data_IF_328156045722
#
_entry.id   IF_328156045722
#
_cell.length_a   1.000
_cell.length_b   1.000
_cell.length_c   1.000
_cell.angle_alpha   90.00
_cell.angle_beta   90.00
_cell.angle_gamma   90.00
#
_symmetry.space_group_name_H-M   'P 1'
#
loop_
_entity.id
_entity.type
_entity.pdbx_description
1 polymer ?
#
# COMPACT_ATOMS: atom_id res chain seq x y z
N UNK A 1 18.69 118.07 36.95
CA UNK A 1 18.36 118.62 38.38
C UNK A 1 18.50 117.18 39.12
N UNK A 2 19.03 116.12 39.62
CA UNK A 2 20.26 116.86 40.45
C UNK A 2 20.68 114.96 40.62
N UNK A 3 21.79 114.52 40.63
CA UNK A 3 23.14 115.57 41.02
C UNK A 3 24.14 114.10 40.85
N UNK A 4 25.58 114.46 40.12
CA UNK A 4 26.63 113.76 39.97
C UNK A 4 27.32 113.90 41.36
N UNK A 5 28.40 113.18 41.70
CA UNK A 5 29.10 112.09 41.21
C UNK A 5 30.01 111.25 42.25
N UNK A 6 31.32 110.83 42.09
CA UNK A 6 32.33 110.38 43.06
C UNK A 6 32.42 108.78 42.68
N UNK A 7 33.69 108.25 42.66
CA UNK A 7 35.23 108.29 42.78
C UNK A 7 35.86 107.52 41.97
N UNK A 8 36.20 107.61 40.93
CA UNK A 8 37.68 107.24 40.64
C UNK A 8 38.36 105.85 41.28
N UNK A 9 38.76 105.00 40.06
CA UNK A 9 40.49 104.72 40.59
C UNK A 9 40.81 103.77 38.61
N UNK A 10 41.81 103.58 38.97
CA UNK A 10 42.32 103.55 37.09
C UNK A 10 42.74 101.91 36.87
N UNK A 11 42.86 101.43 35.69
CA UNK A 11 44.00 100.19 35.37
C UNK A 11 43.78 98.74 35.58
N UNK A 12 44.79 97.83 35.12
CA UNK A 12 45.14 97.83 33.65
C UNK A 12 44.42 96.67 32.53
N UNK A 13 45.29 96.84 31.37
CA UNK A 13 44.86 95.73 30.56
C UNK A 13 46.33 94.31 31.26
N UNK A 14 45.29 93.50 31.44
CA UNK A 14 46.60 92.02 31.70
C UNK A 14 46.67 91.11 30.38
N UNK A 15 48.02 91.45 30.44
CA UNK A 15 48.75 90.40 29.26
C UNK A 15 48.74 88.52 29.50
N UNK A 16 49.00 88.28 28.61
CA UNK A 16 48.50 87.01 28.39
C UNK A 16 49.28 85.81 29.59
N UNK A 17 48.41 84.70 30.43
CA UNK A 17 49.19 83.65 31.09
C UNK A 17 48.27 82.52 29.86
N UNK A 18 49.65 81.68 29.43
CA UNK A 18 49.49 80.39 29.22
C UNK A 18 49.69 79.74 30.83
N UNK A 19 48.06 79.68 31.50
CA UNK A 19 48.57 79.49 32.70
C UNK A 19 48.70 77.49 32.40
N UNK A 20 50.43 77.41 32.94
CA UNK A 20 50.66 75.93 33.14
C UNK A 20 49.91 74.91 34.43
N UNK A 21 48.80 74.33 33.95
CA UNK A 21 48.16 73.47 34.41
C UNK A 21 49.21 72.31 34.88
N UNK A 22 49.72 72.78 36.16
CA UNK A 22 50.82 71.35 36.39
C UNK A 22 49.93 69.89 36.94
N UNK A 23 50.12 69.30 35.62
CA UNK A 23 48.62 68.13 35.47
C UNK A 23 49.53 67.06 36.95
N UNK A 24 48.99 66.41 37.24
CA UNK A 24 49.65 65.43 38.85
C UNK A 24 50.34 64.68 38.03
N UNK A 25 51.87 64.53 37.80
CA UNK A 25 52.91 64.23 37.58
C UNK A 25 53.39 62.93 38.79
N UNK A 26 53.34 61.57 38.76
CA UNK A 26 53.40 60.42 39.39
C UNK A 26 54.78 60.15 39.10
N UNK A 27 55.90 60.18 39.90
CA UNK A 27 57.10 59.58 39.52
C UNK A 27 57.48 59.93 38.03
N UNK A 28 57.41 61.39 37.66
CA UNK A 28 57.50 61.97 36.28
C UNK A 28 56.98 61.16 34.80
N UNK A 29 55.88 60.79 35.54
CA UNK A 29 54.64 60.33 34.44
C UNK A 29 53.52 60.74 34.60
N UNK A 30 52.77 61.86 33.52
CA UNK A 30 51.59 62.33 33.69
C UNK A 30 50.32 61.03 34.07
N UNK A 31 48.81 62.06 34.09
CA UNK A 31 47.93 60.84 34.43
C UNK A 31 47.56 59.74 32.78
N UNK A 32 47.51 60.19 31.77
CA UNK A 32 47.68 59.65 30.67
C UNK A 32 48.96 58.41 30.43
N UNK A 33 49.78 58.59 31.24
CA UNK A 33 50.89 57.06 30.86
C UNK A 33 50.98 56.49 32.01
N UNK A 34 50.23 56.89 33.23
CA UNK A 34 49.26 55.88 34.17
C UNK A 34 48.20 54.98 33.61
N UNK A 35 47.38 55.71 32.94
CA UNK A 35 46.27 55.00 32.47
C UNK A 35 46.51 54.07 31.52
N UNK A 36 48.05 54.22 30.90
CA UNK A 36 48.25 53.42 29.51
C UNK A 36 48.80 52.28 30.48
N UNK A 37 49.59 52.48 31.12
CA UNK A 37 50.36 51.33 32.32
C UNK A 37 49.21 50.40 32.45
N UNK A 38 48.31 51.04 33.13
CA UNK A 38 47.27 49.69 34.22
C UNK A 38 46.55 49.57 32.94
N UNK A 39 45.92 49.77 31.58
CA UNK A 39 45.50 49.60 30.15
C UNK A 39 46.42 48.20 29.83
N UNK A 40 47.62 48.31 29.78
CA UNK A 40 48.46 47.61 29.28
C UNK A 40 48.89 46.07 29.90
N UNK A 41 48.54 46.42 31.61
CA UNK A 41 48.85 45.04 32.79
C UNK A 41 47.50 44.68 32.70
N UNK A 42 46.44 45.38 32.69
CA UNK A 42 45.14 44.34 32.29
C UNK A 42 45.04 43.99 30.91
N UNK A 43 45.28 44.33 29.61
CA UNK A 43 45.24 43.74 28.72
C UNK A 43 46.50 42.21 28.82
N UNK A 44 47.30 42.35 29.59
CA UNK A 44 48.51 40.92 29.93
C UNK A 44 47.73 40.14 30.84
N UNK A 45 47.54 40.55 32.16
CA UNK A 45 46.42 39.66 32.87
C UNK A 45 45.21 39.15 31.82
N UNK A 46 44.47 39.93 31.26
CA UNK A 46 43.08 38.88 30.29
C UNK A 46 43.74 38.18 29.56
N UNK A 47 44.86 38.20 28.79
CA UNK A 47 45.65 37.50 27.53
C UNK A 47 46.06 36.50 28.62
N UNK A 48 47.30 36.55 29.44
CA UNK A 48 48.23 35.28 29.89
C UNK A 48 47.55 34.70 31.47
N UNK A 49 46.71 35.37 31.97
CA UNK A 49 45.95 34.82 33.10
C UNK A 49 44.73 33.94 32.61
N UNK A 50 43.61 34.69 31.86
CA UNK A 50 42.37 34.36 31.82
C UNK A 50 42.10 33.82 29.87
N UNK A 51 43.66 33.78 29.47
CA UNK A 51 43.51 33.72 28.18
C UNK A 51 42.19 33.34 27.17
N UNK A 52 41.99 34.85 27.32
CA UNK A 52 40.32 35.48 26.88
C UNK A 52 40.34 34.80 25.55
N UNK A 53 41.84 35.35 24.68
CA UNK A 53 41.78 35.17 22.96
C UNK A 53 41.21 33.69 22.61
N UNK A 54 41.76 32.47 23.32
CA UNK A 54 41.39 31.35 23.35
C UNK A 54 40.40 30.68 23.64
N UNK A 55 39.53 31.40 24.74
CA UNK A 55 38.06 31.05 25.28
C UNK A 55 37.16 31.52 23.55
N UNK A 56 37.40 32.76 23.42
CA UNK A 56 36.80 33.02 22.12
C UNK A 56 36.85 32.32 20.91
N UNK A 57 38.04 32.31 20.24
CA UNK A 57 38.25 31.05 19.61
C UNK A 57 38.22 29.57 19.61
N UNK A 58 37.66 29.26 21.00
CA UNK A 58 37.59 27.53 21.16
C UNK A 58 35.67 27.56 20.72
N UNK A 59 35.23 29.07 21.46
CA UNK A 59 33.95 29.39 21.62
C UNK A 59 33.21 29.33 20.14
N UNK A 60 33.63 30.08 19.02
CA UNK A 60 33.75 29.80 17.87
C UNK A 60 33.85 28.79 16.70
N UNK A 61 34.86 28.03 17.15
CA UNK A 61 35.25 26.65 16.58
C UNK A 61 34.40 25.55 17.24
N UNK A 62 33.85 25.81 18.21
CA UNK A 62 32.72 25.22 19.21
C UNK A 62 31.27 25.15 17.74
N UNK A 63 30.97 26.40 17.55
CA UNK A 63 29.72 26.82 16.67
C UNK A 63 29.64 26.34 15.36
N UNK A 64 31.63 26.44 15.24
CA UNK A 64 31.99 25.74 13.42
C UNK A 64 31.19 24.53 13.36
N UNK A 65 31.99 23.43 14.61
CA UNK A 65 31.72 22.51 14.69
C UNK A 65 30.13 22.09 14.87
N UNK A 66 29.75 22.65 15.46
CA UNK A 66 28.03 22.44 15.60
C UNK A 66 27.59 22.38 14.46
N UNK A 67 27.71 23.63 13.55
CA UNK A 67 27.01 23.53 12.14
C UNK A 67 27.42 22.74 11.41
N UNK A 68 28.68 22.03 11.45
CA UNK A 68 28.79 21.01 10.40
C UNK A 68 28.24 20.45 10.62
N UNK A 69 28.34 19.60 12.05
CA UNK A 69 27.51 18.31 12.65
C UNK A 69 26.05 18.52 11.90
N UNK A 70 25.43 19.46 11.95
CA UNK A 70 23.68 19.89 11.74
C UNK A 70 24.05 19.42 10.11
N UNK A 71 24.73 20.33 9.56
CA UNK A 71 24.45 20.23 7.50
C UNK A 71 25.08 18.81 6.93
N UNK A 72 25.63 17.76 8.09
CA UNK A 72 26.50 16.92 8.20
C UNK A 72 24.98 15.82 8.52
N UNK A 73 24.33 16.03 9.19
CA UNK A 73 22.89 15.30 9.36
C UNK A 73 22.11 15.44 8.91
N UNK A 74 21.84 16.98 8.14
CA UNK A 74 20.61 17.02 7.48
C UNK A 74 21.18 16.89 5.62
N UNK A 75 22.32 17.00 5.37
CA UNK A 75 22.57 16.03 4.53
C UNK A 75 22.64 14.15 4.46
N UNK A 76 22.81 13.94 5.27
CA UNK A 76 22.42 12.38 5.92
C UNK A 76 21.15 12.27 5.39
N UNK A 77 20.20 12.94 6.25
CA UNK A 77 18.75 12.58 6.04
C UNK A 77 18.04 13.03 4.88
N UNK A 78 18.39 14.10 4.10
CA UNK A 78 17.99 14.38 2.64
C UNK A 78 18.16 13.01 1.46
N UNK A 79 19.48 12.56 1.92
CA UNK A 79 20.14 11.06 1.12
C UNK A 79 19.07 9.52 1.70
N UNK A 80 18.83 9.66 2.89
CA UNK A 80 17.81 8.85 3.78
C UNK A 80 16.55 9.13 3.31
N UNK A 81 15.93 9.78 2.78
CA UNK A 81 15.00 10.56 2.04
C UNK A 81 14.72 10.32 1.09
N UNK A 82 15.88 10.68 -0.15
CA UNK A 82 15.71 10.21 -1.57
C UNK A 82 16.01 8.86 -1.72
N UNK A 83 16.77 8.24 -1.20
CA UNK A 83 16.69 6.74 -1.18
C UNK A 83 15.44 6.01 -0.59
N UNK A 84 14.83 6.54 0.11
CA UNK A 84 13.46 6.06 0.56
C UNK A 84 12.19 6.46 -0.70
N UNK A 85 12.86 8.03 -1.27
CA UNK A 85 11.53 7.97 -2.10
C UNK A 85 11.59 7.07 -3.30
N UNK A 86 13.28 7.04 -3.89
CA UNK A 86 13.37 6.14 -5.07
C UNK A 86 13.14 4.75 -4.63
N UNK A 87 13.17 3.59 -3.70
CA UNK A 87 12.26 2.84 -2.87
C UNK A 87 11.16 2.66 -3.25
N UNK A 88 10.16 3.81 -2.77
CA UNK A 88 8.69 3.68 -2.95
C UNK A 88 8.43 4.07 -4.26
N UNK A 89 9.00 3.96 -5.16
CA UNK A 89 8.63 4.68 -6.66
C UNK A 89 9.01 3.30 -7.37
N UNK A 90 10.45 2.36 -6.95
CA UNK A 90 10.68 1.42 -7.57
C UNK A 90 9.49 0.24 -7.12
N UNK A 91 9.02 0.20 -5.78
CA UNK A 91 7.68 -0.70 -5.11
C UNK A 91 6.63 0.11 -5.44
N UNK A 92 6.24 0.53 -6.03
CA UNK A 92 4.77 1.38 -6.48
C UNK A 92 5.03 0.99 -8.34
N UNK A 93 5.96 0.92 -8.53
CA UNK A 93 6.26 0.62 -10.48
C UNK A 93 6.03 -1.47 -10.57
N UNK A 94 6.64 -1.63 -9.31
CA UNK A 94 6.71 -2.89 -9.22
C UNK A 94 5.38 -3.74 -8.87
N UNK A 95 4.47 -3.03 -7.92
CA UNK A 95 3.36 -3.16 -7.64
C UNK A 95 2.28 -2.77 -8.53
N UNK A 96 2.40 -1.79 -9.68
CA UNK A 96 1.43 -1.80 -10.63
C UNK A 96 1.90 -2.87 -11.58
N UNK A 97 2.70 -3.13 -11.63
CA UNK A 97 3.31 -4.61 -12.68
C UNK A 97 2.60 -5.47 -12.54
N UNK A 98 2.71 -5.75 -10.86
CA UNK A 98 2.29 -7.06 -10.35
C UNK A 98 0.67 -6.96 -10.63
N UNK A 99 -0.25 -6.35 -10.49
CA UNK A 99 -1.13 -5.85 -10.56
C UNK A 99 -1.94 -5.89 -11.85
N UNK A 100 -1.36 -5.31 -12.84
CA UNK A 100 -1.47 -5.60 -14.41
C UNK A 100 -1.53 -7.38 -15.11
N UNK A 101 -0.29 -8.07 -14.63
CA UNK A 101 0.10 -9.86 -14.63
C UNK A 101 -1.36 -10.27 -13.94
N UNK A 102 -1.48 -9.36 -12.60
CA UNK A 102 -2.38 -10.95 -12.19
C UNK A 102 -3.85 -10.39 -12.74
N UNK A 103 -4.37 -9.14 -13.07
CA UNK A 103 -5.31 -9.17 -14.09
C UNK A 103 -5.74 -10.23 -15.40
N UNK A 104 -4.25 -9.82 -15.97
CA UNK A 104 -3.88 -10.33 -17.61
C UNK A 104 -4.09 -11.93 -17.16
N UNK A 105 -3.35 -12.68 -15.92
CA UNK A 105 -3.57 -14.43 -15.58
C UNK A 105 -4.79 -14.18 -15.57
N UNK A 106 -5.60 -13.45 -14.67
CA UNK A 106 -6.97 -13.86 -13.70
C UNK A 106 -8.09 -13.74 -14.92
N UNK A 107 -7.88 -12.67 -16.63
CA UNK A 107 -8.44 -13.33 -17.34
C UNK A 107 -8.40 -14.14 -18.30
N UNK A 108 -7.25 -14.33 -18.88
CA UNK A 108 -6.55 -15.99 -19.41
C UNK A 108 -7.41 -16.96 -18.52
N UNK A 109 -7.24 -17.09 -16.99
CA UNK A 109 -7.77 -18.43 -16.38
C UNK A 109 -9.25 -18.15 -16.71
N UNK A 110 -10.02 -17.24 -16.66
CA UNK A 110 -11.66 -16.66 -16.71
C UNK A 110 -11.69 -17.79 -18.27
N UNK A 111 -11.00 -16.91 -18.93
CA UNK A 111 -11.32 -17.82 -20.62
C UNK A 111 -11.18 -18.90 -20.52
N UNK A 112 -9.95 -19.72 -19.88
CA UNK A 112 -9.66 -21.00 -19.69
C UNK A 112 -11.13 -21.59 -19.00
N UNK A 113 -11.87 -21.12 -17.98
CA UNK A 113 -12.47 -22.20 -17.35
C UNK A 113 -13.77 -21.88 -17.96
N UNK A 114 -14.36 -20.60 -18.57
CA UNK A 114 -15.62 -20.48 -19.34
C UNK A 114 -15.00 -21.65 -20.41
N UNK A 115 -14.15 -21.99 -21.26
CA UNK A 115 -14.02 -22.90 -22.53
C UNK A 115 -14.14 -24.15 -21.88
N UNK A 116 -13.71 -24.79 -20.56
CA UNK A 116 -13.29 -25.44 -20.26
C UNK A 116 -15.15 -26.14 -19.80
N UNK A 117 -15.87 -24.97 -19.11
CA UNK A 117 -17.37 -25.45 -18.44
C UNK A 117 -18.16 -25.59 -20.01
N UNK A 118 -18.03 -24.99 -21.12
CA UNK A 118 -18.36 -25.08 -22.23
C UNK A 118 -18.83 -26.33 -22.87
N UNK A 119 -17.38 -26.83 -22.95
CA UNK A 119 -16.69 -28.23 -22.87
C UNK A 119 -17.47 -29.56 -22.32
N UNK A 120 -17.29 -29.22 -21.23
CA UNK A 120 -17.84 -30.08 -20.29
C UNK A 120 -19.52 -30.01 -20.08
N UNK A 121 -20.17 -29.01 -20.10
CA UNK A 121 -21.35 -29.26 -20.29
C UNK A 121 -21.83 -29.44 -21.77
N UNK A 122 -21.61 -29.38 -23.16
CA UNK A 122 -21.71 -29.98 -24.08
C UNK A 122 -21.44 -31.64 -23.90
N UNK A 123 -20.19 -32.06 -23.59
CA UNK A 123 -20.04 -33.37 -23.25
C UNK A 123 -21.81 -33.83 -22.32
N UNK A 124 -21.94 -33.25 -21.07
CA UNK A 124 -23.03 -33.72 -20.18
C UNK A 124 -24.15 -34.05 -20.51
N UNK A 125 -24.54 -32.60 -21.67
CA UNK A 125 -25.68 -32.75 -22.78
C UNK A 125 -25.77 -34.56 -23.37
N UNK A 126 -24.92 -34.57 -23.86
CA UNK A 126 -24.53 -35.85 -25.38
C UNK A 126 -24.59 -36.95 -24.55
N UNK A 127 -24.20 -36.95 -23.23
CA UNK A 127 -24.21 -38.30 -22.23
C UNK A 127 -25.92 -38.50 -21.62
N UNK A 128 -25.94 -37.31 -21.11
CA UNK A 128 -27.60 -37.31 -21.01
C UNK A 128 -28.38 -37.86 -22.00
N UNK A 129 -28.32 -37.00 -23.08
CA UNK A 129 -29.01 -37.47 -24.09
C UNK A 129 -29.42 -38.99 -24.97
N UNK A 130 -28.18 -39.91 -25.00
CA UNK A 130 -27.53 -40.76 -25.15
C UNK A 130 -28.10 -41.70 -24.00
N UNK A 131 -28.16 -41.49 -23.19
CA UNK A 131 -28.89 -42.34 -21.38
C UNK A 131 -30.52 -41.57 -22.01
N UNK A 132 -30.94 -41.10 -22.02
CA UNK A 132 -32.44 -41.14 -22.23
C UNK A 132 -33.05 -41.76 -23.56
N UNK A 133 -32.14 -41.30 -24.43
CA UNK A 133 -32.10 -42.22 -25.78
C UNK A 133 -32.68 -43.93 -25.61
N UNK A 134 -31.44 -44.51 -25.08
CA UNK A 134 -31.32 -45.69 -24.08
C UNK A 134 -32.40 -46.40 -23.23
N UNK A 135 -32.93 -45.47 -22.59
CA UNK A 135 -33.83 -45.67 -21.57
C UNK A 135 -35.56 -45.74 -22.45
N UNK A 136 -35.60 -44.56 -23.14
CA UNK A 136 -37.06 -44.48 -24.38
C UNK A 136 -36.41 -46.11 -24.79
N UNK A 137 -35.45 -46.75 -25.58
CA UNK A 137 -35.47 -47.57 -26.50
C UNK A 137 -35.84 -48.91 -25.41
N UNK A 138 -35.39 -49.22 -24.86
CA UNK A 138 -35.70 -49.84 -23.17
C UNK A 138 -36.97 -50.55 -22.66
N UNK A 139 -37.58 -49.08 -23.24
CA UNK A 139 -38.94 -48.84 -22.46
C UNK A 139 -39.87 -49.30 -23.59
N UNK A 140 -39.54 -49.09 -24.92
CA UNK A 140 -39.94 -49.39 -26.01
C UNK A 140 -40.00 -50.75 -26.26
N UNK A 141 -39.15 -51.78 -25.92
CA UNK A 141 -38.98 -53.20 -26.27
C UNK A 141 -39.38 -53.71 -25.06
N UNK A 142 -39.79 -53.22 -23.68
CA UNK A 142 -40.48 -53.57 -23.13
C UNK A 142 -42.19 -53.68 -23.28
N UNK A 143 -42.73 -52.01 -23.47
CA UNK A 143 -43.68 -52.51 -24.13
C UNK A 143 -44.41 -53.41 -25.33
N UNK A 144 -43.44 -53.39 -26.32
CA UNK A 144 -43.70 -54.57 -27.45
C UNK A 144 -43.84 -55.73 -27.10
N UNK A 145 -43.07 -56.05 -25.96
CA UNK A 145 -43.46 -57.71 -25.04
C UNK A 145 -44.30 -57.12 -24.34
N UNK A 146 -44.66 -56.29 -23.67
CA UNK A 146 -45.90 -56.96 -23.11
C UNK A 146 -47.19 -56.73 -23.93
N UNK A 147 -46.86 -55.60 -25.14
CA UNK A 147 -48.36 -56.06 -26.04
C UNK A 147 -48.52 -57.11 -26.62
N UNK A 148 -47.57 -57.84 -27.30
CA UNK A 148 -47.60 -59.05 -27.56
C UNK A 148 -48.06 -60.39 -26.86
N UNK A 149 -47.51 -60.19 -24.95
CA UNK A 149 -48.64 -60.90 -24.40
C UNK A 149 -49.76 -60.83 -24.61
N UNK A 150 -50.46 -59.61 -24.19
CA UNK A 150 -51.74 -58.99 -23.84
C UNK A 150 -52.02 -59.78 -25.20
N UNK A 151 -51.92 -59.20 -26.67
CA UNK A 151 -52.64 -59.97 -27.79
C UNK A 151 -52.54 -61.32 -27.84
N UNK A 152 -51.84 -62.18 -27.33
CA UNK A 152 -51.72 -63.04 -27.28
C UNK A 152 -52.87 -64.30 -26.15
N UNK A 153 -52.90 -63.34 -24.92
CA UNK A 153 -54.04 -63.55 -23.80
C UNK A 153 -55.21 -63.06 -24.25
N UNK A 154 -55.46 -62.48 -25.24
CA UNK A 154 -56.81 -61.68 -25.85
C UNK A 154 -57.36 -62.71 -26.82
N UNK A 155 -56.18 -63.46 -27.92
CA UNK A 155 -56.14 -64.01 -28.52
C UNK A 155 -56.78 -65.15 -28.51
N UNK A 156 -56.27 -65.72 -26.69
CA UNK A 156 -56.39 -67.11 -26.35
C UNK A 156 -57.79 -66.87 -25.51
N UNK A 157 -58.67 -66.04 -25.41
CA UNK A 157 -59.61 -65.52 -24.46
C UNK A 157 -60.91 -65.53 -25.28
N UNK A 158 -60.47 -65.12 -26.45
CA UNK A 158 -61.58 -65.57 -27.65
C UNK A 158 -61.59 -66.45 -28.67
N UNK A 159 -60.60 -67.41 -28.43
CA UNK A 159 -60.82 -68.50 -29.16
C UNK A 159 -61.49 -69.35 -28.56
N UNK A 160 -61.23 -69.49 -27.22
CA UNK A 160 -61.78 -69.75 -26.00
C UNK A 160 -63.05 -69.82 -25.75
N UNK A 161 -63.98 -68.57 -26.00
CA UNK A 161 -64.78 -67.96 -26.41
C UNK A 161 -65.80 -68.55 -27.65
N UNK A 162 -65.01 -68.38 -28.87
CA UNK A 162 -65.48 -69.06 -30.07
C UNK A 162 -65.88 -70.64 -29.93
N UNK A 163 -64.99 -71.06 -29.01
CA UNK A 163 -64.74 -72.63 -29.01
C UNK A 163 -66.48 -73.24 -28.10
N UNK A 164 -66.11 -72.03 -27.06
CA UNK A 164 -67.74 -72.12 -26.00
C UNK A 164 -69.11 -72.04 -26.95
N UNK A 165 -68.86 -71.37 -28.21
CA UNK A 165 -70.03 -70.49 -28.53
C UNK A 165 -70.86 -71.98 -29.95
N UNK A 166 -69.46 -72.11 -30.30
CA UNK A 166 -69.54 -73.16 -31.37
C UNK A 166 -69.30 -75.03 -30.92
N UNK A 167 -69.20 -75.41 -30.00
CA UNK A 167 -68.56 -76.83 -29.87
C UNK A 167 -69.88 -77.66 -29.49
N UNK A 168 -70.36 -78.55 -29.76
CA UNK A 168 -71.78 -78.83 -29.53
C UNK A 168 -71.02 -80.41 -29.34
N UNK A 169 -71.92 -80.83 -28.64
CA UNK A 169 -71.55 -82.22 -28.01
C UNK A 169 -71.34 -83.64 -28.84
N UNK A 170 -71.68 -83.33 -30.00
CA UNK A 170 -70.86 -84.12 -30.68
C UNK A 170 -69.73 -84.11 -31.53
N UNK A 171 -69.24 -83.25 -30.99
CA UNK A 171 -67.39 -83.03 -30.91
C UNK A 171 -66.82 -83.63 -30.08
N UNK A 172 -67.22 -82.90 -28.74
CA UNK A 172 -66.55 -83.59 -27.84
C UNK A 172 -66.58 -84.99 -27.85
N UNK A 173 -67.68 -85.84 -28.64
CA UNK A 173 -67.69 -86.83 -28.85
C UNK A 173 -66.88 -87.66 -29.61
N UNK A 174 -66.52 -87.11 -30.73
CA UNK A 174 -65.39 -87.15 -31.48
C UNK A 174 -63.66 -87.35 -31.24
N UNK A 175 -64.10 -86.18 -30.44
CA UNK A 175 -62.34 -86.28 -29.38
C UNK A 175 -62.09 -86.96 -28.23
N UNK A 176 -63.21 -87.62 -27.90
CA UNK A 176 -62.77 -88.60 -26.76
C UNK A 176 -62.90 -89.75 -27.19
N UNK A 177 -63.60 -90.30 -28.93
CA UNK A 177 -63.21 -91.28 -29.14
C UNK A 177 -61.80 -91.68 -30.06
N UNK A 178 -61.09 -90.09 -30.57
CA UNK A 178 -59.82 -90.04 -31.23
C UNK A 178 -59.11 -90.23 -30.22
N UNK A 179 -58.96 -89.58 -28.80
CA UNK A 179 -58.36 -90.10 -27.59
C UNK A 179 -57.70 -91.76 -27.37
N UNK A 180 -59.43 -91.82 -27.47
CA UNK A 180 -59.13 -93.17 -27.00
C UNK A 180 -58.73 -94.30 -28.39
N UNK A 181 -58.94 -94.01 -29.21
CA UNK A 181 -58.30 -94.82 -30.35
C UNK A 181 -56.01 -94.16 -30.12
N UNK A 182 -56.30 -93.47 -29.87
CA UNK A 182 -54.50 -92.72 -30.18
C UNK A 182 -54.14 -93.25 -28.55
N UNK A 183 -54.62 -94.07 -27.81
CA UNK A 183 -53.80 -94.67 -26.43
C UNK A 183 -53.63 -96.09 -26.81
#
# INVERSE_FOLDING_TARGET
>A
MSALPAIVEEHPAGHTEVADHAEPTLLGLGAESWVYVSLTIFFLLAIFVLKAPQKIAAALDGQIAEKRRNLDEAARIRAEAQALLDDAKAQHAASARDAAAMLDHARTEAAHIVSQAEADTAALIERRSAMATAKIAAAERAVVEELRRDAASLATQAATQLIRERHLEADDRKLADTIIAGI
#
